data_IF_776992255937
#
_entry.id   IF_776992255937
#
_cell.length_a   1.000
_cell.length_b   1.000
_cell.length_c   1.000
_cell.angle_alpha   90.00
_cell.angle_beta   90.00
_cell.angle_gamma   90.00
#
_symmetry.space_group_name_H-M   'P 1'
#
loop_
_entity.id
_entity.type
_entity.pdbx_description
1 polymer ?
#
# COMPACT_ATOMS: atom_id res chain seq x y z
N UNK A 1 9.46 -4.22 -21.42
CA UNK A 1 8.72 -3.99 -21.54
C UNK A 1 8.37 -4.50 -19.76
N UNK A 2 8.15 -3.80 -18.93
CA UNK A 2 7.79 -3.96 -17.83
C UNK A 2 6.71 -4.77 -17.30
N UNK A 3 7.17 -5.92 -16.91
CA UNK A 3 6.44 -6.97 -15.82
C UNK A 3 5.59 -5.83 -15.10
N UNK A 4 4.46 -6.66 -14.93
CA UNK A 4 3.29 -5.54 -14.07
C UNK A 4 3.91 -5.94 -12.51
N UNK A 5 3.97 -5.28 -11.62
CA UNK A 5 4.33 -5.13 -10.58
C UNK A 5 3.23 -5.18 -9.33
N UNK A 6 2.98 -6.76 -8.58
CA UNK A 6 2.29 -6.18 -7.15
C UNK A 6 2.52 -6.20 -6.07
N UNK A 7 1.47 -5.91 -5.39
CA UNK A 7 2.43 -5.44 -3.61
C UNK A 7 0.94 -5.64 -3.15
N UNK A 8 1.73 -5.99 -2.09
CA UNK A 8 0.59 -6.29 -0.77
C UNK A 8 -0.25 -4.76 -0.65
N UNK A 9 -1.32 -4.72 -0.36
CA UNK A 9 -2.30 -3.69 0.55
C UNK A 9 -2.89 -4.02 1.31
N UNK A 10 -1.92 -2.94 2.47
CA UNK A 10 -2.97 -3.43 4.23
C UNK A 10 -3.91 -2.67 4.21
N UNK A 11 -4.77 -3.25 4.80
CA UNK A 11 -6.00 -2.20 5.53
C UNK A 11 -6.37 -2.96 6.93
N UNK A 12 -7.40 -2.07 7.41
CA UNK A 12 -7.59 -2.47 8.82
C UNK A 12 -9.23 -3.00 8.58
N UNK A 13 -9.26 -4.27 8.84
CA UNK A 13 -11.02 -4.41 8.87
C UNK A 13 -11.86 -4.52 10.14
N UNK A 14 -12.10 -3.44 10.28
CA UNK A 14 -13.37 -3.36 11.25
C UNK A 14 -14.01 -4.20 11.63
N UNK A 15 -14.23 -5.48 11.40
CA UNK A 15 -14.79 -6.49 11.51
C UNK A 15 -14.24 -7.36 12.13
N UNK A 16 -13.07 -7.81 11.68
CA UNK A 16 -12.12 -8.90 11.84
C UNK A 16 -11.58 -8.02 12.95
N UNK A 17 -11.23 -7.20 13.37
CA UNK A 17 -10.47 -6.16 14.16
C UNK A 17 -8.81 -6.44 13.65
N UNK A 18 -8.55 -7.09 12.82
CA UNK A 18 -6.98 -7.65 12.62
C UNK A 18 -6.64 -6.81 10.76
N UNK A 19 -5.32 -6.51 10.63
CA UNK A 19 -4.63 -6.31 9.94
C UNK A 19 -5.31 -7.61 8.47
N UNK A 20 -5.74 -7.14 7.18
CA UNK A 20 -5.78 -7.52 6.11
C UNK A 20 -5.17 -7.43 5.33
N UNK A 21 -4.83 -8.43 4.26
CA UNK A 21 -4.29 -7.95 2.78
C UNK A 21 -4.57 -8.68 1.67
N UNK A 22 -4.70 -7.27 1.09
CA UNK A 22 -4.53 -7.62 -0.72
C UNK A 22 -3.54 -7.49 -1.83
N UNK A 23 -3.76 -8.46 -2.50
CA UNK A 23 -2.79 -8.48 -3.49
C UNK A 23 -3.36 -7.29 -4.70
N UNK A 24 -2.89 -6.50 -5.04
CA UNK A 24 -2.90 -5.61 -6.07
C UNK A 24 -2.02 -5.50 -7.29
N UNK A 25 -2.96 -5.55 -8.19
CA UNK A 25 -1.73 -5.48 -9.61
C UNK A 25 -1.27 -3.57 -9.73
N UNK A 26 -0.15 -3.32 -10.32
CA UNK A 26 0.52 -2.14 -10.23
C UNK A 26 0.72 -1.48 -11.71
N UNK A 27 -0.12 -1.18 -12.40
CA UNK A 27 0.10 -0.85 -13.69
C UNK A 27 0.79 0.42 -13.91
N UNK A 28 0.89 1.59 -13.03
CA UNK A 28 1.45 2.67 -13.36
C UNK A 28 1.73 3.00 -11.74
N UNK A 29 2.91 3.61 -11.45
CA UNK A 29 3.53 3.46 -10.35
C UNK A 29 4.19 6.08 -10.34
N UNK A 30 2.41 6.17 -9.38
CA UNK A 30 2.80 7.76 -9.40
C UNK A 30 3.14 8.66 -8.09
N UNK A 31 4.14 7.70 -7.22
CA UNK A 31 4.10 8.08 -6.18
C UNK A 31 4.24 7.58 -4.98
N UNK A 32 4.73 7.74 -3.72
CA UNK A 32 4.94 6.96 -2.79
C UNK A 32 4.49 8.12 -1.57
N UNK A 33 4.08 8.22 -0.38
CA UNK A 33 3.51 8.70 1.31
C UNK A 33 4.55 8.08 2.02
N UNK A 34 5.49 8.71 2.65
CA UNK A 34 6.25 8.13 3.24
C UNK A 34 6.16 8.04 4.87
N UNK A 35 6.14 6.79 5.47
CA UNK A 35 5.95 6.97 7.11
C UNK A 35 6.68 7.99 7.57
N UNK A 36 6.15 8.93 8.55
CA UNK A 36 6.79 10.01 9.21
C UNK A 36 7.93 9.60 10.34
N UNK A 37 7.87 8.45 10.70
CA UNK A 37 8.72 7.31 11.73
C UNK A 37 9.75 6.76 11.13
N UNK A 38 9.96 6.21 10.00
CA UNK A 38 10.90 5.41 9.91
C UNK A 38 11.06 5.73 8.20
N UNK A 39 10.68 6.53 7.96
CA UNK A 39 10.64 7.24 6.27
C UNK A 39 10.53 5.94 5.39
N UNK A 40 9.88 4.67 5.54
CA UNK A 40 9.76 3.68 4.52
C UNK A 40 8.70 4.20 3.84
N UNK A 41 8.27 3.85 2.62
CA UNK A 41 7.36 4.01 1.85
C UNK A 41 5.83 3.30 2.70
N UNK A 42 4.81 3.96 3.34
CA UNK A 42 4.03 3.34 3.67
C UNK A 42 2.83 3.54 2.79
N UNK A 43 2.64 4.64 1.92
CA UNK A 43 1.08 4.44 1.27
C UNK A 43 2.26 4.27 -0.80
N UNK A 44 0.90 4.39 -1.54
CA UNK A 44 1.29 3.98 -2.63
C UNK A 44 0.51 4.74 -4.00
N UNK A 45 1.16 5.72 -3.87
CA UNK A 45 -0.41 6.51 -5.69
C UNK A 45 0.13 5.56 -7.16
N UNK A 46 -1.05 4.58 -7.34
CA UNK A 46 -0.96 3.53 -8.12
C UNK A 46 -1.95 3.68 -9.37
N UNK A 47 -2.58 3.01 -10.89
CA UNK A 47 -3.36 3.31 -11.65
C UNK A 47 -3.29 1.52 -11.22
N UNK A 48 -4.34 0.99 -11.30
CA UNK A 48 -4.57 -0.51 -11.38
C UNK A 48 -6.17 -0.44 -12.27
N UNK A 49 -6.34 -1.37 -12.63
CA UNK A 49 -7.58 -1.89 -13.01
C UNK A 49 -7.99 -0.15 -13.98
N UNK A 50 -7.36 0.18 -14.57
CA UNK A 50 -7.71 1.51 -15.28
C UNK A 50 -8.06 2.81 -14.27
N UNK A 51 -7.59 2.69 -12.73
CA UNK A 51 -8.53 3.77 -11.86
C UNK A 51 -7.04 4.25 -11.22
N UNK A 52 -7.12 5.06 -10.76
CA UNK A 52 -5.97 5.33 -9.68
C UNK A 52 -6.40 4.85 -8.63
N UNK A 53 -5.59 4.62 -7.99
CA UNK A 53 -5.64 4.20 -6.18
C UNK A 53 -4.87 4.82 -5.60
N UNK A 54 -4.99 4.37 -4.36
CA UNK A 54 -3.96 4.79 -3.19
C UNK A 54 -3.81 3.37 -1.89
N UNK A 55 -2.91 3.04 -2.27
CA UNK A 55 -2.81 1.50 -1.41
C UNK A 55 -2.21 1.46 -0.28
N UNK A 56 -1.94 1.28 0.69
CA UNK A 56 -1.47 0.96 1.85
C UNK A 56 -0.20 0.15 2.29
N UNK A 57 0.83 -0.04 2.87
CA UNK A 57 1.69 -1.19 3.00
C UNK A 57 1.85 -0.81 4.56
N UNK A 58 2.14 -1.74 4.85
CA UNK A 58 2.52 -1.29 6.32
C UNK A 58 3.98 -1.39 6.62
N UNK A 59 4.55 -0.13 7.23
CA UNK A 59 5.86 -0.11 7.51
C UNK A 59 6.34 -0.91 9.13
N UNK A 60 7.42 -1.27 9.02
CA UNK A 60 7.45 -2.04 9.65
C UNK A 60 8.28 -1.49 11.16
N UNK A 61 7.41 0.03 11.21
CA UNK A 61 8.08 0.84 12.25
C UNK A 61 6.92 0.68 13.46
N UNK A 62 8.04 0.69 14.43
CA UNK A 62 7.21 0.30 16.04
C UNK A 62 6.71 1.39 16.16
N UNK A 63 5.19 2.35 16.07
CA UNK A 63 4.31 2.87 16.52
C UNK A 63 2.99 2.81 17.14
N UNK A 64 2.55 3.86 18.49
CA UNK A 64 1.83 3.65 19.05
C UNK A 64 0.79 4.26 18.66
N UNK A 65 -0.66 3.19 18.50
CA UNK A 65 -1.62 4.77 17.96
C UNK A 65 -2.43 4.55 19.16
#
# INVERSE_FOLDING_TARGET
MDTPTEINSVYWDRKKKSWEYERVLVEEYHGAIDCQYCNKPMSHNIKTGGEFKVVYVKCGCTRTD
#
